data_IF_053365931691
#
_entry.id   IF_053365931691
#
_cell.length_a   1.000
_cell.length_b   1.000
_cell.length_c   1.000
_cell.angle_alpha   90.00
_cell.angle_beta   90.00
_cell.angle_gamma   90.00
#
_symmetry.space_group_name_H-M   'P 1'
#
loop_
_entity.id
_entity.type
_entity.pdbx_description
1 polymer ?
#
# COMPACT_ATOMS: atom_id res chain seq x y z
N UNK A 1 20.77 13.89 75.51
CA UNK A 1 19.62 13.37 75.28
C UNK A 1 19.98 13.99 73.38
N UNK A 2 19.50 14.81 73.37
CA UNK A 2 18.93 15.19 71.47
C UNK A 2 19.99 14.78 70.41
N UNK A 3 21.44 14.92 70.81
CA UNK A 3 22.14 14.73 69.76
C UNK A 3 22.63 12.89 69.69
N UNK A 4 22.49 12.11 70.54
CA UNK A 4 22.07 10.75 70.37
C UNK A 4 21.02 9.87 69.38
N UNK A 5 20.09 10.79 69.69
CA UNK A 5 18.87 10.46 68.82
C UNK A 5 19.08 10.98 67.43
N UNK A 6 19.40 12.18 67.18
CA UNK A 6 20.09 12.67 66.12
C UNK A 6 21.04 11.77 65.26
N UNK A 7 21.73 11.48 65.93
CA UNK A 7 23.15 10.48 65.48
C UNK A 7 22.20 8.66 64.74
N UNK A 8 21.63 8.76 65.40
CA UNK A 8 20.42 7.35 65.38
C UNK A 8 19.92 7.48 64.00
N UNK A 9 19.03 8.61 64.26
CA UNK A 9 17.83 8.72 63.18
C UNK A 9 19.25 8.88 61.66
N UNK A 10 20.11 9.78 61.33
CA UNK A 10 20.63 9.73 60.73
C UNK A 10 21.35 8.12 60.36
N UNK A 11 21.74 7.39 60.99
CA UNK A 11 22.00 6.09 61.21
C UNK A 11 21.30 5.21 60.26
N UNK A 12 20.21 5.11 60.88
CA UNK A 12 18.87 4.65 60.44
C UNK A 12 19.01 4.93 59.06
N UNK A 13 18.45 6.07 58.70
CA UNK A 13 18.11 6.85 57.46
C UNK A 13 19.16 6.37 56.42
N UNK A 14 20.77 6.66 56.49
CA UNK A 14 21.75 5.54 55.33
C UNK A 14 21.78 4.24 55.25
N UNK A 15 21.19 3.57 56.39
CA UNK A 15 21.24 1.99 56.19
C UNK A 15 19.76 1.95 55.15
N UNK A 16 18.66 2.79 55.37
CA UNK A 16 17.75 2.11 54.74
C UNK A 16 18.10 2.96 53.00
N UNK A 17 18.81 3.83 52.99
CA UNK A 17 19.19 4.61 51.58
C UNK A 17 20.09 3.36 51.01
N UNK A 18 20.68 2.65 51.53
CA UNK A 18 21.78 1.38 50.89
C UNK A 18 21.02 0.55 50.37
N UNK A 19 20.28 -0.26 51.35
CA UNK A 19 19.16 -0.89 50.63
C UNK A 19 17.84 -0.73 49.82
N UNK A 20 17.67 0.08 49.50
CA UNK A 20 16.56 0.82 48.90
C UNK A 20 17.45 0.87 47.16
N UNK A 21 18.93 1.26 47.26
CA UNK A 21 19.42 1.69 46.45
C UNK A 21 19.82 0.37 45.49
N UNK A 22 20.14 -1.31 45.98
CA UNK A 22 20.80 -2.26 45.78
C UNK A 22 19.35 -2.91 45.30
N UNK A 23 18.28 -2.66 45.93
CA UNK A 23 17.16 -3.02 45.36
C UNK A 23 16.66 -2.43 43.96
N UNK A 24 16.81 -1.15 43.57
CA UNK A 24 16.78 -0.37 42.75
C UNK A 24 17.64 -0.82 41.42
N UNK A 25 18.87 -1.11 41.72
CA UNK A 25 19.96 -1.84 40.53
C UNK A 25 19.61 -2.79 40.42
N UNK A 26 18.57 -4.11 40.76
CA UNK A 26 18.40 -5.39 40.08
C UNK A 26 17.36 -4.93 39.70
N UNK A 27 16.46 -4.07 39.98
CA UNK A 27 15.16 -3.89 39.23
C UNK A 27 15.48 -3.42 37.66
N UNK A 28 16.32 -2.15 38.18
CA UNK A 28 16.72 -1.51 36.41
C UNK A 28 17.83 -2.71 35.80
N UNK A 29 18.09 -3.89 36.19
CA UNK A 29 18.72 -4.39 35.48
C UNK A 29 17.68 -5.50 34.70
N UNK A 30 16.69 -5.84 35.68
CA UNK A 30 15.70 -6.90 35.05
C UNK A 30 14.62 -5.98 33.75
N UNK A 31 14.63 -4.88 34.10
CA UNK A 31 14.09 -3.51 32.95
C UNK A 31 14.77 -3.99 31.77
N UNK A 32 16.29 -3.48 31.90
CA UNK A 32 17.06 -3.59 30.42
C UNK A 32 16.97 -4.93 29.68
N UNK A 33 17.41 -6.16 30.23
CA UNK A 33 17.31 -7.08 30.22
C UNK A 33 15.71 -7.49 29.27
N UNK A 34 14.55 -6.79 29.86
CA UNK A 34 13.07 -7.42 29.19
C UNK A 34 13.03 -6.24 28.13
N UNK A 35 13.44 -4.73 28.12
CA UNK A 35 13.53 -4.10 26.86
C UNK A 35 14.43 -5.19 25.98
N UNK A 36 15.49 -5.21 26.06
CA UNK A 36 16.36 -6.00 25.24
C UNK A 36 15.92 -6.86 24.24
N UNK A 37 14.80 -8.06 25.10
CA UNK A 37 13.85 -9.16 24.80
C UNK A 37 12.46 -8.66 23.82
N UNK A 38 12.16 -7.34 24.47
CA UNK A 38 11.24 -6.84 23.63
C UNK A 38 11.27 -6.39 22.29
N UNK A 39 12.91 -5.53 22.41
CA UNK A 39 13.21 -5.27 20.76
C UNK A 39 13.37 -6.60 19.95
N UNK A 40 14.21 -7.93 20.41
CA UNK A 40 14.59 -9.01 20.11
C UNK A 40 13.29 -9.29 19.11
N UNK A 41 12.18 -9.27 20.10
CA UNK A 41 10.75 -10.01 19.55
C UNK A 41 10.37 -9.05 18.50
N UNK A 42 10.32 -7.68 18.63
CA UNK A 42 9.95 -7.07 17.60
C UNK A 42 10.80 -6.71 16.28
N UNK A 43 11.50 -7.16 16.48
CA UNK A 43 12.77 -7.82 15.31
C UNK A 43 12.22 -8.66 14.03
N UNK A 44 12.05 -10.08 14.99
CA UNK A 44 11.46 -10.68 14.58
C UNK A 44 9.99 -10.74 13.74
N UNK A 45 8.96 -9.90 14.55
CA UNK A 45 8.16 -9.80 14.08
C UNK A 45 7.88 -8.71 12.61
N UNK A 46 8.90 -8.22 12.54
CA UNK A 46 8.97 -7.35 11.30
C UNK A 46 9.63 -8.08 9.89
N UNK A 47 10.44 -9.24 10.74
CA UNK A 47 11.32 -10.05 9.77
C UNK A 47 9.99 -10.92 8.78
N UNK A 48 9.74 -11.14 9.77
CA UNK A 48 8.50 -12.27 9.34
C UNK A 48 7.35 -11.80 9.09
N UNK A 49 7.05 -10.34 9.23
CA UNK A 49 5.92 -9.26 8.71
C UNK A 49 6.39 -9.38 6.73
N UNK A 50 7.68 -8.68 6.36
CA UNK A 50 7.97 -8.57 5.44
C UNK A 50 8.48 -9.54 4.35
N UNK A 51 8.39 -11.04 5.01
CA UNK A 51 8.21 -12.31 4.41
C UNK A 51 7.11 -12.79 4.04
N UNK A 52 6.15 -12.51 5.23
CA UNK A 52 4.39 -12.81 4.95
C UNK A 52 4.22 -11.46 3.62
N UNK A 53 4.19 -10.16 3.98
CA UNK A 53 3.77 -9.53 3.03
C UNK A 53 4.24 -9.63 1.69
N UNK A 54 5.61 -10.32 1.30
CA UNK A 54 6.39 -10.03 0.04
C UNK A 54 5.69 -11.58 -0.64
N UNK A 55 5.31 -12.50 0.12
CA UNK A 55 4.51 -13.94 -0.24
C UNK A 55 3.33 -13.79 -0.45
N UNK A 56 2.49 -12.42 0.00
CA UNK A 56 1.12 -12.29 -0.38
C UNK A 56 1.17 -11.30 -1.93
N UNK A 57 2.48 -10.35 -1.56
CA UNK A 57 2.17 -9.92 -2.92
C UNK A 57 2.45 -11.00 -4.52
N UNK A 58 3.42 -11.68 -4.12
CA UNK A 58 3.59 -12.67 -4.84
C UNK A 58 2.98 -13.79 -5.57
N UNK A 59 1.65 -14.10 -4.54
CA UNK A 59 0.10 -14.43 -4.50
C UNK A 59 -0.81 -13.98 -5.52
N UNK A 60 -0.72 -12.44 -4.65
CA UNK A 60 -1.59 -11.46 -5.63
C UNK A 60 -1.48 -11.69 -7.01
N UNK A 61 -0.24 -11.39 -7.46
CA UNK A 61 0.59 -11.24 -8.84
C UNK A 61 0.02 -12.48 -9.61
N UNK A 62 0.30 -13.46 -9.10
CA UNK A 62 -0.28 -15.03 -9.58
C UNK A 62 -1.24 -15.29 -10.08
N UNK A 63 -2.20 -14.73 -9.03
CA UNK A 63 -3.68 -14.83 -9.62
C UNK A 63 -3.87 -13.83 -10.45
N UNK A 64 -3.68 -12.91 -10.40
CA UNK A 64 -3.68 -12.07 -11.40
C UNK A 64 -3.57 -12.58 -13.29
N UNK A 65 -2.56 -13.07 -12.90
CA UNK A 65 -2.25 -13.57 -14.29
C UNK A 65 -2.90 -15.19 -14.97
N UNK A 66 -3.19 -15.72 -13.49
CA UNK A 66 -4.08 -16.72 -13.91
C UNK A 66 -5.88 -16.15 -14.20
N UNK A 67 -6.31 -15.95 -13.58
CA UNK A 67 -7.37 -14.60 -13.93
C UNK A 67 -7.37 -14.55 -15.39
N UNK A 68 -6.53 -13.86 -15.93
CA UNK A 68 -6.47 -13.21 -17.43
C UNK A 68 -5.88 -14.30 -18.44
N UNK A 69 -5.41 -15.50 -18.03
CA UNK A 69 -5.28 -16.44 -18.98
C UNK A 69 -6.93 -17.30 -18.83
N UNK A 70 -7.57 -17.13 -17.64
CA UNK A 70 -8.89 -17.92 -17.63
C UNK A 70 -9.60 -17.12 -18.70
N UNK A 71 -9.70 -16.09 -18.54
CA UNK A 71 -10.99 -15.07 -19.80
C UNK A 71 -12.36 -14.79 -18.78
N UNK A 72 -12.31 -14.06 -19.27
CA UNK A 72 -13.85 -13.23 -18.77
C UNK A 72 -15.10 -14.32 -19.96
N UNK A 73 -15.92 -14.43 -19.28
CA UNK A 73 -17.19 -14.65 -19.73
C UNK A 73 -18.34 -14.20 -20.33
N UNK A 74 -17.88 -13.01 -20.00
CA UNK A 74 -19.12 -11.62 -20.40
C UNK A 74 -18.76 -11.49 -22.02
N UNK A 75 -19.20 -10.28 -22.04
CA UNK A 75 -19.44 -9.71 -23.27
C UNK A 75 -18.33 -8.70 -23.29
N UNK A 76 -17.95 -7.83 -24.74
CA UNK A 76 -16.93 -6.56 -25.04
C UNK A 76 -17.49 -5.53 -23.92
N UNK A 77 -17.06 -5.09 -22.74
CA UNK A 77 -17.38 -3.60 -21.82
C UNK A 77 -18.09 -4.33 -20.96
N UNK A 78 -18.39 -5.53 -20.81
CA UNK A 78 -18.94 -6.25 -19.17
C UNK A 78 -18.12 -6.49 -17.93
N UNK A 79 -17.92 -6.50 -16.90
CA UNK A 79 -17.58 -7.53 -15.88
C UNK A 79 -17.91 -7.76 -15.02
N UNK A 80 -17.21 -9.17 -14.96
CA UNK A 80 -17.65 -10.32 -14.58
C UNK A 80 -17.54 -10.22 -12.72
N UNK A 81 -18.37 -10.41 -11.90
CA UNK A 81 -18.97 -10.55 -10.63
C UNK A 81 -18.02 -11.66 -10.12
N UNK A 82 -16.93 -11.37 -8.88
CA UNK A 82 -16.10 -12.16 -8.22
C UNK A 82 -16.43 -13.49 -7.87
N UNK A 83 -17.69 -13.47 -7.57
CA UNK A 83 -17.94 -15.02 -6.87
C UNK A 83 -19.27 -15.76 -7.78
N UNK A 84 -19.91 -15.10 -8.43
CA UNK A 84 -20.84 -15.33 -9.53
C UNK A 84 -20.16 -15.33 -10.91
N UNK A 85 -19.33 -15.83 -11.32
CA UNK A 85 -18.99 -16.11 -12.62
C UNK A 85 -19.52 -16.37 -13.98
N UNK A 86 -20.80 -16.25 -13.26
CA UNK A 86 -22.28 -16.28 -14.81
C UNK A 86 -22.66 -14.60 -14.74
N UNK A 87 -22.62 -14.23 -13.57
CA UNK A 87 -23.38 -12.45 -13.83
C UNK A 87 -22.44 -11.31 -14.31
N UNK A 88 -22.76 -10.83 -15.35
CA UNK A 88 -21.74 -9.70 -16.10
C UNK A 88 -23.05 -8.76 -15.70
N UNK A 89 -22.33 -7.40 -15.27
CA UNK A 89 -22.71 -5.91 -15.34
C UNK A 89 -21.61 -5.13 -16.42
N UNK A 90 -22.49 -3.91 -17.02
CA UNK A 90 -21.94 -3.02 -17.94
C UNK A 90 -20.74 -2.51 -17.44
N UNK A 91 -19.05 -2.43 -17.66
CA UNK A 91 -17.88 -1.44 -16.89
C UNK A 91 -18.65 -0.33 -16.10
N UNK A 92 -19.89 0.25 -16.88
CA UNK A 92 -20.19 1.54 -16.68
C UNK A 92 -20.79 1.78 -14.98
N UNK A 93 -20.95 0.70 -14.43
CA UNK A 93 -21.48 0.02 -12.98
C UNK A 93 -20.48 0.20 -12.29
N UNK A 94 -19.33 -0.23 -12.44
CA UNK A 94 -17.87 -0.65 -11.81
C UNK A 94 -17.63 0.73 -10.69
N UNK A 95 -17.80 0.42 -9.78
CA UNK A 95 -17.09 1.71 -8.62
C UNK A 95 -17.87 2.91 -9.32
N UNK A 96 -19.04 2.47 -9.45
CA UNK A 96 -20.15 4.09 -9.22
C UNK A 96 -20.64 4.13 -8.08
N UNK A 97 -20.73 3.58 -7.22
CA UNK A 97 -21.18 3.51 -5.79
C UNK A 97 -22.42 2.69 -5.27
N UNK A 98 -22.61 2.16 -6.22
CA UNK A 98 -24.15 1.22 -5.69
C UNK A 98 -23.89 -0.20 -6.50
N UNK A 99 -24.37 -1.22 -5.43
CA UNK A 99 -23.92 -2.58 -5.43
C UNK A 99 -24.65 -2.94 -6.33
N UNK A 100 -24.07 -3.26 -7.52
CA UNK A 100 -24.71 -4.02 -8.71
C UNK A 100 -24.73 -5.57 -8.78
N UNK A 101 -23.54 -5.92 -8.57
CA UNK A 101 -23.17 -7.63 -8.73
C UNK A 101 -23.99 -8.06 -7.10
N UNK A 102 -24.58 -8.75 -7.59
CA UNK A 102 -25.37 -9.64 -6.51
C UNK A 102 -24.08 -9.95 -5.23
N UNK A 103 -22.69 -9.99 -5.13
CA UNK A 103 -21.93 -10.35 -4.53
C UNK A 103 -21.03 -8.87 -3.70
N UNK A 104 -21.34 -7.89 -4.87
CA UNK A 104 -21.21 -6.41 -4.57
C UNK A 104 -19.24 -6.01 -4.66
N UNK A 105 -19.05 -6.95 -5.60
CA UNK A 105 -17.73 -7.40 -6.16
C UNK A 105 -17.16 -5.94 -6.95
N UNK A 106 -17.86 -4.93 -7.63
CA UNK A 106 -18.35 -3.96 -8.10
C UNK A 106 -17.69 -2.98 -7.47
N UNK A 107 -18.47 -3.12 -6.56
CA UNK A 107 -17.37 -1.46 -5.18
C UNK A 107 -16.38 -1.94 -4.89
N UNK A 108 -15.77 -3.27 -4.70
CA UNK A 108 -14.18 -3.86 -4.12
C UNK A 108 -13.21 -2.60 -4.94
N UNK A 109 -12.21 -2.46 -3.99
CA UNK A 109 -10.60 -2.49 -5.09
C UNK A 109 -11.20 -0.91 -5.41
N UNK A 110 -12.20 -0.37 -5.48
CA UNK A 110 -12.38 1.45 -6.72
C UNK A 110 -11.30 2.08 -6.42
N UNK A 111 -10.04 2.06 -5.79
CA UNK A 111 -9.03 3.11 -5.85
C UNK A 111 -8.52 2.78 -7.44
N UNK A 112 -7.91 4.55 -7.64
CA UNK A 112 -7.20 4.97 -8.63
C UNK A 112 -5.94 4.75 -8.58
N UNK A 113 -5.27 3.70 -9.82
CA UNK A 113 -3.67 4.07 -9.41
C UNK A 113 -3.25 5.01 -9.87
N UNK A 114 -4.02 5.56 -10.59
CA UNK A 114 -3.52 7.03 -11.57
C UNK A 114 -3.67 7.89 -10.90
N UNK A 115 -3.11 8.20 -9.96
CA UNK A 115 -3.29 9.58 -9.31
C UNK A 115 -2.45 10.90 -9.70
N UNK A 116 -2.83 12.22 -9.81
CA UNK A 116 -2.07 13.37 -9.78
C UNK A 116 -0.45 13.19 -9.60
N UNK A 117 0.91 12.83 -9.86
CA UNK A 117 2.26 12.92 -9.73
C UNK A 117 2.54 11.25 -9.54
N UNK A 118 1.98 10.37 -10.40
CA UNK A 118 2.57 9.41 -10.70
C UNK A 118 2.70 9.19 -11.93
N UNK A 119 4.08 8.64 -12.05
CA UNK A 119 4.98 8.37 -13.35
C UNK A 119 4.32 6.72 -13.56
N UNK A 120 4.05 6.54 -14.74
CA UNK A 120 4.09 5.16 -15.72
C UNK A 120 5.45 5.09 -16.83
N UNK A 121 6.49 3.83 -16.31
CA UNK A 121 7.87 3.83 -17.33
C UNK A 121 7.57 2.77 -17.93
N UNK A 122 7.32 2.71 -19.65
CA UNK A 122 7.14 1.68 -20.04
C UNK A 122 8.64 1.62 -20.98
N UNK A 123 8.93 0.52 -22.01
CA UNK A 123 10.28 0.72 -22.87
C UNK A 123 9.19 0.06 -24.06
N UNK A 124 9.78 0.62 -25.20
CA UNK A 124 8.79 0.80 -26.44
C UNK A 124 9.03 -0.75 -27.02
N UNK A 125 8.59 -1.83 -27.19
CA UNK A 125 9.20 -2.80 -28.20
C UNK A 125 8.14 -3.23 -29.64
N UNK A 126 9.51 -2.86 -30.89
CA UNK A 126 8.74 -3.01 -32.04
C UNK A 126 7.43 -3.07 -32.54
N UNK A 127 7.22 -1.76 -32.91
CA UNK A 127 6.00 -1.23 -33.20
C UNK A 127 6.13 -1.24 -34.66
N UNK A 128 5.28 -1.64 -35.51
CA UNK A 128 4.63 -1.77 -37.17
C UNK A 128 4.51 -0.60 -37.26
N UNK A 129 4.27 1.09 -36.50
CA UNK A 129 3.27 2.25 -36.88
C UNK A 129 4.73 3.14 -36.33
N UNK A 130 5.56 2.95 -35.51
CA UNK A 130 6.84 3.93 -35.35
C UNK A 130 8.15 3.69 -36.00
N UNK A 131 8.21 4.00 -37.26
CA UNK A 131 9.69 3.73 -37.57
C UNK A 131 10.50 4.61 -36.41
N UNK A 132 11.04 4.27 -35.66
CA UNK A 132 11.80 5.00 -35.08
C UNK A 132 12.46 4.47 -33.49
N UNK A 133 11.22 4.87 -33.00
CA UNK A 133 11.50 4.28 -31.60
C UNK A 133 11.69 2.18 -31.44
N UNK A 134 12.76 1.55 -31.14
CA UNK A 134 13.28 0.75 -30.70
C UNK A 134 14.13 0.69 -29.26
N UNK A 135 12.88 0.23 -28.24
CA UNK A 135 13.87 0.41 -26.83
C UNK A 135 13.97 1.12 -26.04
N UNK A 136 12.74 2.31 -26.94
CA UNK A 136 13.29 4.10 -25.85
C UNK A 136 12.03 3.73 -25.08
N UNK A 137 12.78 4.61 -23.55
CA UNK A 137 12.08 4.68 -22.36
C UNK A 137 10.82 5.89 -22.41
N UNK A 138 9.82 5.31 -22.65
CA UNK A 138 8.50 6.31 -22.52
C UNK A 138 7.47 6.68 -21.19
N UNK A 139 8.31 7.56 -20.51
CA UNK A 139 6.83 7.86 -19.49
C UNK A 139 5.81 8.85 -19.76
N UNK A 140 4.79 8.03 -18.77
CA UNK A 140 3.43 8.75 -18.35
C UNK A 140 3.38 9.30 -17.31
N UNK A 141 3.63 11.15 -17.08
CA UNK A 141 2.92 11.83 -16.10
C UNK A 141 1.63 12.36 -15.62
N UNK A 142 1.19 11.37 -14.63
CA UNK A 142 -0.23 12.20 -14.64
C UNK A 142 -0.45 13.48 -13.76
N UNK A 143 -0.56 14.15 -14.55
CA UNK A 143 -0.69 15.77 -14.24
C UNK A 143 -1.77 16.18 -13.46
N UNK A 144 -2.80 15.89 -14.07
CA UNK A 144 -4.12 15.91 -13.28
C UNK A 144 -5.46 14.72 -13.38
N UNK A 145 -6.23 14.97 -12.92
CA UNK A 145 -6.77 13.80 -12.06
C UNK A 145 -8.35 14.65 -12.08
N UNK A 146 -9.60 14.35 -12.30
CA UNK A 146 -11.13 15.59 -12.45
C UNK A 146 -11.80 13.88 -12.26
N UNK A 147 -12.63 13.70 -10.99
CA UNK A 147 -13.77 12.73 -10.90
C UNK A 147 -15.04 13.48 -10.62
N UNK A 148 -16.21 13.00 -11.30
CA UNK A 148 -17.41 14.25 -11.10
C UNK A 148 -17.99 13.13 -9.99
N UNK A 149 -19.12 13.92 -9.49
CA UNK A 149 -20.26 12.66 -8.46
C UNK A 149 -20.63 12.52 -9.04
N UNK A 150 -21.62 13.13 -10.28
CA UNK A 150 -22.46 12.56 -11.35
C UNK A 150 -22.15 11.57 -11.92
N UNK A 151 -20.64 11.06 -11.86
CA UNK A 151 -19.79 10.06 -13.05
C UNK A 151 -18.98 9.35 -12.32
N UNK A 152 -18.78 8.42 -11.08
CA UNK A 152 -17.91 8.53 -10.11
C UNK A 152 -17.13 7.06 -10.74
N UNK A 153 -17.72 6.48 -11.46
CA UNK A 153 -16.97 5.46 -12.03
C UNK A 153 -15.82 5.82 -13.00
N UNK A 154 -16.20 6.72 -13.73
CA UNK A 154 -14.76 7.40 -14.64
C UNK A 154 -14.13 8.04 -13.98
N UNK A 155 -12.65 8.49 -14.19
CA UNK A 155 -11.52 9.20 -13.98
C UNK A 155 -11.25 9.88 -15.18
N UNK A 156 -11.40 11.16 -14.77
CA UNK A 156 -10.48 11.67 -15.98
C UNK A 156 -9.24 11.95 -16.08
N UNK A 157 -8.53 12.27 -16.69
CA UNK A 157 -6.88 12.39 -16.53
C UNK A 157 -5.90 13.67 -17.31
N UNK A 158 -4.98 14.02 -16.73
CA UNK A 158 -4.22 14.92 -17.78
C UNK A 158 -2.86 14.52 -17.60
N UNK A 159 -1.99 13.56 -19.03
CA UNK A 159 -1.36 13.62 -19.16
C UNK A 159 -0.21 13.58 -19.72
N UNK A 160 1.23 14.28 -19.27
CA UNK A 160 2.11 14.14 -19.72
C UNK A 160 3.50 13.22 -20.41
N UNK A 161 4.05 13.07 -21.65
CA UNK A 161 4.40 11.93 -21.65
C UNK A 161 6.07 12.60 -22.11
N UNK A 162 6.81 11.66 -21.78
CA UNK A 162 8.43 12.00 -22.49
C UNK A 162 9.01 10.51 -23.38
N UNK A 163 9.62 10.77 -23.82
CA UNK A 163 10.38 9.74 -24.86
C UNK A 163 11.93 9.77 -24.23
N UNK A 164 12.24 8.77 -23.82
CA UNK A 164 14.09 9.42 -23.70
C UNK A 164 14.31 10.51 -23.04
N UNK A 165 13.22 10.80 -21.79
CA UNK A 165 13.74 11.85 -21.10
C UNK A 165 13.42 13.98 -21.83
N UNK A 166 12.99 13.44 -23.23
CA UNK A 166 11.89 14.44 -23.88
C UNK A 166 10.86 14.55 -23.65
N UNK A 167 10.16 15.49 -23.34
CA UNK A 167 9.23 15.87 -23.08
C UNK A 167 8.27 16.36 -24.19
N UNK A 168 7.13 15.67 -24.57
CA UNK A 168 6.86 16.26 -25.72
C UNK A 168 5.45 17.40 -25.32
N UNK A 169 5.20 17.83 -26.74
CA UNK A 169 4.98 19.39 -26.44
C UNK A 169 3.52 19.84 -26.19
N UNK A 170 2.90 18.48 -26.41
CA UNK A 170 1.41 17.93 -25.76
C UNK A 170 1.10 17.41 -24.67
N UNK A 171 -0.34 17.64 -24.57
CA UNK A 171 -0.62 17.21 -23.07
C UNK A 171 -1.78 16.58 -23.67
N UNK A 172 -2.14 15.26 -23.36
CA UNK A 172 -3.02 14.23 -23.26
C UNK A 172 -3.83 14.06 -22.37
N UNK A 173 -5.38 13.94 -22.87
CA UNK A 173 -6.62 13.80 -21.99
C UNK A 173 -6.70 12.35 -21.70
N UNK A 174 -6.90 11.74 -21.09
CA UNK A 174 -7.06 9.99 -20.64
C UNK A 174 -7.98 9.90 -19.87
N UNK A 175 -8.63 8.51 -20.21
CA UNK A 175 -9.69 8.13 -18.98
C UNK A 175 -9.05 6.98 -18.16
N UNK A 176 -9.44 6.67 -16.83
CA UNK A 176 -9.33 5.74 -16.36
C UNK A 176 -10.82 4.98 -15.85
N UNK A 177 -11.56 3.89 -16.13
CA UNK A 177 -12.27 2.84 -15.65
C UNK A 177 -12.20 2.14 -14.45
N UNK A 178 -12.94 1.94 -13.33
CA UNK A 178 -12.74 1.64 -12.46
C UNK A 178 -12.41 0.27 -12.23
N UNK A 179 -11.72 -0.26 -12.04
CA UNK A 179 -11.21 -1.58 -12.21
C UNK A 179 -11.15 -2.04 -14.02
N UNK A 180 -10.49 -1.36 -14.77
CA UNK A 180 -9.66 -2.14 -15.82
C UNK A 180 -9.20 -3.59 -15.50
N UNK A 181 -9.67 -4.73 -16.60
CA UNK A 181 -8.44 -6.09 -16.47
C UNK A 181 -8.40 -6.14 -15.47
N UNK A 182 -8.66 -7.51 -14.84
CA UNK A 182 -8.14 -8.10 -13.90
C UNK A 182 -8.04 -9.59 -14.91
#
# INVERSE_FOLDING_TARGET
>A
MAGLVALAIILLAAVQVESDASRKDVNDTRLNDLQDKVDELQGILEERGAIRDQRLKEFSELQSRVAKLKGSRCGVREFQCTNSAIFCIHDILVCDGAKDCPDGSDEEFCTNPAKAGSTFTGVTNNIKCSTGYKGDVVCFDIIGEKRYNDFPAIVFLEVQTSIDGQTLPFKFDGVYLGRDHA
#
